data_IF_136138305032
#
_entry.id   IF_136138305032
#
_cell.length_a   1.000
_cell.length_b   1.000
_cell.length_c   1.000
_cell.angle_alpha   90.00
_cell.angle_beta   90.00
_cell.angle_gamma   90.00
#
_symmetry.space_group_name_H-M   'P 1'
#
loop_
_entity.id
_entity.type
_entity.pdbx_description
1 polymer ?
#
# COMPACT_ATOMS: atom_id res chain seq x y z
N UNK A 1 10.82 7.11 -1.32
CA UNK A 1 10.44 6.22 -0.52
C UNK A 1 9.35 5.29 -1.12
N UNK A 2 9.61 4.10 -1.43
CA UNK A 2 8.26 2.82 -1.96
C UNK A 2 6.94 3.13 -1.39
N UNK A 3 5.86 3.43 -2.09
CA UNK A 3 4.24 3.07 -1.08
C UNK A 3 4.28 1.23 -1.63
N UNK A 4 3.97 0.69 -0.47
CA UNK A 4 3.79 -0.80 -0.61
C UNK A 4 2.73 -1.77 -0.03
N UNK A 5 2.40 -0.87 1.21
CA UNK A 5 1.21 -0.75 1.79
C UNK A 5 0.05 -0.70 1.75
N UNK A 6 -0.57 -0.52 0.78
CA UNK A 6 -1.82 0.07 0.52
C UNK A 6 -2.89 -0.25 1.36
N UNK A 7 -3.51 -1.09 1.41
CA UNK A 7 -4.85 -1.48 2.22
C UNK A 7 -4.36 -0.79 3.85
N UNK A 8 -3.42 -0.97 4.39
CA UNK A 8 -3.47 -0.45 5.92
C UNK A 8 -3.32 1.00 5.62
N UNK A 9 -2.10 1.32 4.94
CA UNK A 9 -2.02 3.19 4.86
C UNK A 9 -3.61 3.61 4.65
N UNK A 10 -4.20 3.14 3.53
CA UNK A 10 -5.07 3.95 3.28
C UNK A 10 -6.67 3.85 3.69
N UNK A 11 -6.97 2.59 4.95
CA UNK A 11 -7.75 2.26 6.01
C UNK A 11 -7.21 3.79 7.42
N UNK A 12 -6.12 3.95 7.28
CA UNK A 12 -5.58 4.72 8.82
C UNK A 12 -5.46 6.58 8.20
N UNK A 13 -7.00 7.17 8.48
CA UNK A 13 -6.97 8.18 8.41
C UNK A 13 -6.05 9.21 9.27
N UNK A 14 -5.36 8.95 9.75
CA UNK A 14 -4.08 9.77 10.84
C UNK A 14 -3.13 9.92 9.86
N UNK A 15 -2.82 8.97 8.69
CA UNK A 15 -1.59 9.32 7.88
C UNK A 15 -1.84 10.45 7.51
N UNK A 16 -1.03 11.55 6.79
CA UNK A 16 -0.69 12.47 5.55
C UNK A 16 -1.18 11.65 4.54
N UNK A 17 -1.70 12.68 3.77
CA UNK A 17 -1.73 12.11 2.09
C UNK A 17 -3.47 11.13 2.16
N UNK A 18 -3.65 10.09 3.39
CA UNK A 18 -4.10 9.43 3.03
C UNK A 18 -6.03 9.80 2.12
N UNK A 19 -6.71 10.20 2.63
CA UNK A 19 -7.73 11.43 2.36
C UNK A 19 -7.64 11.93 0.51
N UNK A 20 -6.23 12.43 0.20
CA UNK A 20 -5.96 12.68 -1.12
C UNK A 20 -5.73 11.69 -2.02
N UNK A 21 -5.23 10.47 -1.31
CA UNK A 21 -4.97 9.28 -2.01
C UNK A 21 -5.92 8.69 -2.23
N UNK A 22 -7.05 8.55 -1.29
CA UNK A 22 -8.62 8.15 -1.82
C UNK A 22 -9.11 8.48 -3.26
N UNK A 23 -8.61 9.19 -3.90
CA UNK A 23 -9.36 9.98 -4.80
C UNK A 23 -8.63 9.56 -5.91
N UNK A 24 -7.14 9.52 -6.01
CA UNK A 24 -6.36 8.31 -6.51
C UNK A 24 -6.58 6.78 -6.97
N UNK A 25 -6.33 6.07 -6.21
CA UNK A 25 -6.21 4.79 -5.35
C UNK A 25 -7.58 3.89 -5.15
N UNK A 26 -8.90 5.07 -4.61
CA UNK A 26 -10.02 4.35 -3.87
C UNK A 26 -9.75 4.31 -2.82
N UNK A 27 -10.83 4.37 -1.81
CA UNK A 27 -11.09 4.30 -0.58
C UNK A 27 -11.51 2.65 -0.22
N UNK A 28 -10.66 2.53 0.27
CA UNK A 28 -10.69 0.39 1.48
C UNK A 28 -11.56 0.98 2.35
N UNK A 29 -11.98 1.79 2.59
CA UNK A 29 -13.59 1.49 3.49
C UNK A 29 -14.74 0.75 3.27
N UNK A 30 -14.97 0.53 2.07
CA UNK A 30 -15.99 -0.10 1.31
C UNK A 30 -15.03 -1.67 0.87
N UNK A 31 -16.16 -2.43 1.10
CA UNK A 31 -15.84 -3.89 0.91
C UNK A 31 -14.93 -4.45 -0.70
N UNK A 32 -15.80 -3.78 -1.35
CA UNK A 32 -15.76 -3.53 -3.37
C UNK A 32 -14.13 -3.49 -3.34
N UNK A 33 -14.01 -1.89 -3.25
CA UNK A 33 -12.45 -1.32 -2.93
C UNK A 33 -11.56 -1.75 -1.97
N UNK A 34 -11.53 -2.29 -0.92
CA UNK A 34 -10.86 -3.37 -0.54
C UNK A 34 -10.79 -4.30 -1.10
N UNK A 35 -11.16 -4.96 -1.66
CA UNK A 35 -10.93 -5.99 -2.43
C UNK A 35 -10.34 -6.09 -3.65
N UNK A 36 -10.31 -4.96 -4.33
CA UNK A 36 -9.52 -4.12 -5.30
C UNK A 36 -8.35 -3.53 -5.00
N UNK A 37 -7.88 -2.89 -3.98
CA UNK A 37 -6.73 -2.54 -3.30
C UNK A 37 -6.03 -3.66 -3.13
N UNK A 38 -6.38 -4.65 -2.19
CA UNK A 38 -6.03 -5.88 -1.86
C UNK A 38 -5.09 -6.41 -3.09
N UNK A 39 -6.04 -7.04 -4.21
CA UNK A 39 -5.59 -7.58 -5.36
C UNK A 39 -3.77 -6.74 -5.66
N UNK A 40 -3.97 -6.06 -5.64
CA UNK A 40 -2.21 -5.20 -5.81
C UNK A 40 -1.48 -5.02 -4.89
N UNK A 41 -1.69 -4.78 -3.71
CA UNK A 41 -0.84 -4.21 -2.74
C UNK A 41 0.20 -5.12 -3.11
N UNK A 42 1.23 -4.56 -2.58
CA UNK A 42 2.90 -5.24 -2.91
C UNK A 42 2.93 -5.82 -1.21
N UNK A 43 2.63 -5.05 0.01
CA UNK A 43 2.56 -5.93 0.89
C UNK A 43 1.79 -6.96 1.29
N UNK A 44 0.64 -6.84 0.80
CA UNK A 44 -0.77 -7.95 0.75
C UNK A 44 -0.38 -9.37 -0.43
N UNK A 45 0.29 -9.26 -1.18
CA UNK A 45 0.63 -10.18 -2.41
C UNK A 45 2.65 -10.55 -1.98
N UNK A 46 3.18 -10.90 -1.48
CA UNK A 46 4.08 -11.65 -1.10
C UNK A 46 3.95 -13.04 -0.81
N UNK A 47 4.38 -13.34 -1.89
CA UNK A 47 3.74 -14.66 -1.79
C UNK A 47 5.07 -15.79 -1.51
N UNK A 48 4.48 -17.74 -0.46
CA UNK A 48 6.20 -17.76 -0.10
C UNK A 48 6.47 -19.10 -1.11
N UNK A 49 7.21 -19.41 -1.40
CA UNK A 49 8.37 -20.21 -2.48
C UNK A 49 8.15 -19.07 -3.20
N UNK A 50 7.89 -18.27 -3.76
CA UNK A 50 8.56 -17.87 -4.95
C UNK A 50 10.23 -17.06 -4.98
N UNK A 51 10.71 -17.06 -5.71
CA UNK A 51 12.20 -16.29 -5.78
C UNK A 51 12.11 -15.58 -6.61
N UNK A 52 12.19 -14.08 -5.82
CA UNK A 52 12.40 -12.62 -6.16
C UNK A 52 13.75 -12.51 -6.30
N UNK A 53 14.22 -11.26 -7.65
CA UNK A 53 15.26 -11.29 -7.79
C UNK A 53 16.19 -10.25 -6.66
N UNK A 54 17.56 -9.96 -7.00
CA UNK A 54 17.81 -8.97 -6.28
C UNK A 54 17.17 -7.78 -6.06
N UNK A 55 16.92 -7.14 -4.68
CA UNK A 55 16.45 -5.94 -4.73
C UNK A 55 17.07 -5.01 -3.59
N UNK A 56 17.17 -3.33 -3.87
CA UNK A 56 18.27 -2.54 -3.15
C UNK A 56 16.53 -1.71 -2.52
N UNK A 57 16.40 -1.90 -1.22
CA UNK A 57 14.64 -0.96 -1.18
C UNK A 57 15.83 0.18 -0.04
N UNK A 58 15.04 1.52 -0.71
CA UNK A 58 15.79 2.47 0.24
C UNK A 58 14.55 3.38 0.90
N UNK A 59 14.69 3.94 2.05
CA UNK A 59 13.78 4.68 3.35
C UNK A 59 14.54 5.64 3.68
N UNK A 60 13.53 6.56 3.88
CA UNK A 60 14.24 7.92 4.86
C UNK A 60 13.35 7.93 5.81
N UNK A 61 13.72 8.12 7.48
CA UNK A 61 13.54 8.25 8.43
C UNK A 61 12.14 9.43 9.01
N UNK A 62 13.17 10.48 7.63
CA UNK A 62 12.24 11.63 7.47
C UNK A 62 11.61 12.35 6.63
N UNK A 63 11.46 11.01 5.44
CA UNK A 63 10.55 11.39 4.20
C UNK A 63 9.12 12.07 4.55
N UNK A 64 8.68 12.95 3.88
CA UNK A 64 7.56 13.85 4.08
C UNK A 64 6.28 13.18 3.08
#
# INVERSE_FOLDING_TARGET
>A
VPFLDICNTLLDPSLPLTMLDHDEFGDPRTKPQFDFLRSYSPYDNILSGVCYPSMLVTASFLDS
#
